data_IF_232145791413
#
_entry.id   IF_232145791413
#
_cell.length_a   1.000
_cell.length_b   1.000
_cell.length_c   1.000
_cell.angle_alpha   90.00
_cell.angle_beta   90.00
_cell.angle_gamma   90.00
#
_symmetry.space_group_name_H-M   'P 1'
#
loop_
_entity.id
_entity.type
_entity.pdbx_description
1 polymer ?
#
# COMPACT_ATOMS: atom_id res chain seq x y z
N UNK A 1 -0.75 -23.58 0.33
CA UNK A 1 -0.09 -22.23 1.31
C UNK A 1 -1.08 -21.93 2.55
N UNK A 2 -0.97 -23.12 3.62
CA UNK A 2 -1.93 -22.51 4.93
C UNK A 2 -1.61 -20.71 5.27
N UNK A 3 -2.86 -20.38 5.91
CA UNK A 3 -2.37 -19.09 6.94
C UNK A 3 -1.42 -19.68 7.62
N UNK A 4 0.11 -19.51 7.86
CA UNK A 4 0.74 -19.28 8.83
C UNK A 4 0.41 -18.35 9.82
N UNK A 5 -0.37 -18.25 10.47
CA UNK A 5 -0.74 -17.56 12.47
C UNK A 5 0.81 -17.00 12.35
N UNK A 6 1.50 -16.09 12.09
CA UNK A 6 2.60 -15.83 12.32
C UNK A 6 1.85 -15.37 14.11
N UNK A 7 2.21 -16.06 14.57
CA UNK A 7 2.02 -16.12 16.44
C UNK A 7 1.55 -14.75 16.33
N UNK A 8 0.47 -14.62 17.01
CA UNK A 8 -0.04 -13.29 17.35
C UNK A 8 0.22 -12.75 18.66
N UNK A 9 0.75 -13.39 19.37
CA UNK A 9 1.80 -13.27 20.54
C UNK A 9 3.04 -12.20 20.68
N UNK A 10 3.39 -12.23 19.18
CA UNK A 10 4.57 -11.49 19.04
C UNK A 10 4.41 -9.90 18.19
N UNK A 11 2.58 -9.76 17.92
CA UNK A 11 2.73 -7.83 17.42
C UNK A 11 2.65 -7.10 18.58
N UNK A 12 3.21 -6.17 18.62
CA UNK A 12 3.18 -4.86 19.60
C UNK A 12 1.55 -4.40 19.78
N UNK A 13 0.71 -4.52 20.49
CA UNK A 13 -0.49 -4.03 20.36
C UNK A 13 -0.39 -2.34 20.44
N UNK A 14 0.45 -1.74 21.10
CA UNK A 14 0.95 -0.48 21.15
C UNK A 14 1.07 0.07 19.74
N UNK A 15 1.37 -0.54 18.89
CA UNK A 15 1.71 -0.38 17.21
C UNK A 15 0.67 -0.04 16.25
N UNK A 16 0.25 -1.68 16.59
CA UNK A 16 -1.46 -1.69 16.34
C UNK A 16 -2.53 -0.54 16.81
N UNK A 17 -2.42 -0.70 17.74
CA UNK A 17 -3.27 0.76 18.33
C UNK A 17 -3.03 2.52 17.54
N UNK A 18 -1.68 2.56 17.05
CA UNK A 18 -1.57 4.20 16.82
C UNK A 18 -2.08 3.68 14.86
N UNK A 19 -1.50 2.41 14.79
CA UNK A 19 -2.47 2.37 13.07
C UNK A 19 -4.05 2.78 13.15
N UNK A 20 -4.63 1.64 13.90
CA UNK A 20 -6.16 2.06 14.37
C UNK A 20 -6.25 3.82 14.19
N UNK A 21 -5.95 4.29 15.50
CA UNK A 21 -5.51 6.06 15.51
C UNK A 21 -5.62 6.47 14.13
N UNK A 22 -4.32 6.39 13.94
CA UNK A 22 -4.18 7.06 12.67
C UNK A 22 -5.04 6.57 11.59
N UNK A 23 -5.59 5.91 11.16
CA UNK A 23 -6.43 5.73 9.87
C UNK A 23 -8.11 6.08 10.15
N UNK A 24 -8.53 6.21 11.89
CA UNK A 24 -9.87 6.96 12.26
C UNK A 24 -9.47 8.06 12.15
N UNK A 25 -8.08 8.75 12.79
CA UNK A 25 -8.26 10.29 12.30
C UNK A 25 -7.86 10.69 10.79
N UNK A 26 -7.74 9.70 9.99
CA UNK A 26 -7.78 10.11 8.86
C UNK A 26 -9.24 10.20 7.99
N UNK A 27 -9.87 9.20 8.55
CA UNK A 27 -11.33 9.48 7.91
C UNK A 27 -12.12 10.77 9.33
N UNK A 28 -11.83 11.48 10.24
CA UNK A 28 -12.35 12.18 10.19
C UNK A 28 -11.70 13.62 9.86
N UNK A 29 -10.48 13.90 9.44
CA UNK A 29 -10.07 14.67 8.70
C UNK A 29 -10.90 14.48 7.21
N UNK A 30 -11.14 13.84 6.17
CA UNK A 30 -11.12 13.59 5.45
C UNK A 30 -13.14 14.62 5.17
N UNK A 31 -13.54 13.53 5.83
CA UNK A 31 -15.49 13.93 6.19
C UNK A 31 -15.08 15.15 6.83
N UNK A 32 -14.21 15.83 7.54
CA UNK A 32 -13.97 17.22 7.93
C UNK A 32 -13.72 18.16 6.60
N UNK A 33 -12.85 17.89 5.78
CA UNK A 33 -12.65 18.84 4.55
C UNK A 33 -13.67 18.85 3.62
N UNK A 34 -14.17 17.42 3.37
CA UNK A 34 -15.45 17.48 2.35
C UNK A 34 -16.44 17.96 2.34
N UNK A 35 -16.80 17.59 4.18
CA UNK A 35 -18.23 18.15 5.13
C UNK A 35 -17.72 20.30 4.38
N UNK A 36 -16.65 20.36 4.76
CA UNK A 36 -16.52 22.20 5.11
C UNK A 36 -16.41 22.34 3.19
N UNK A 37 -16.46 21.72 2.24
CA UNK A 37 -16.09 21.77 1.43
C UNK A 37 -14.44 22.52 0.75
N UNK A 38 -13.49 21.50 1.50
CA UNK A 38 -12.02 22.62 1.55
C UNK A 38 -12.03 23.72 2.35
N UNK A 39 -12.91 24.41 3.07
CA UNK A 39 -12.57 25.58 3.64
C UNK A 39 -11.31 26.29 4.15
N UNK A 40 -10.86 25.08 4.52
CA UNK A 40 -9.18 25.43 5.42
C UNK A 40 -8.49 24.39 4.97
N UNK A 41 -6.95 24.80 4.49
CA UNK A 41 -5.46 24.21 4.66
C UNK A 41 -4.86 24.36 5.04
N UNK A 42 -3.92 24.25 5.71
CA UNK A 42 -2.77 25.30 6.29
C UNK A 42 -1.99 25.77 5.28
N UNK A 43 -1.96 27.14 5.25
CA UNK A 43 -1.11 28.13 4.61
C UNK A 43 0.57 28.53 5.01
N UNK A 44 1.60 28.79 3.74
CA UNK A 44 2.86 29.69 4.24
C UNK A 44 2.61 31.13 4.98
N UNK A 45 1.37 31.24 5.46
CA UNK A 45 1.28 32.92 5.37
C UNK A 45 1.62 33.08 7.01
N UNK A 46 1.97 32.66 7.96
CA UNK A 46 2.44 32.37 9.25
C UNK A 46 1.13 32.03 10.34
N UNK A 47 1.48 31.71 11.82
CA UNK A 47 0.68 30.66 12.15
C UNK A 47 -0.58 31.75 13.07
N UNK A 48 -0.48 33.14 12.84
CA UNK A 48 -1.65 34.02 13.57
C UNK A 48 -3.11 34.14 11.84
N UNK A 49 -2.56 33.59 11.00
CA UNK A 49 -2.97 33.97 9.87
C UNK A 49 -4.06 32.81 9.67
N UNK A 50 -3.26 31.35 9.67
CA UNK A 50 -3.79 30.50 9.75
C UNK A 50 -4.91 30.11 10.57
N UNK A 51 -4.67 31.02 12.37
CA UNK A 51 -5.49 30.89 13.09
C UNK A 51 -6.60 30.97 13.13
N UNK A 52 -6.46 32.40 12.33
CA UNK A 52 -7.67 33.66 11.58
C UNK A 52 -8.87 33.00 10.97
N UNK A 53 -8.03 32.22 9.91
CA UNK A 53 -8.86 31.18 9.23
C UNK A 53 -9.74 30.01 9.60
N UNK A 54 -9.14 29.69 10.41
CA UNK A 54 -9.62 28.08 10.98
C UNK A 54 -10.45 28.65 11.84
N UNK A 55 -10.82 29.95 13.12
CA UNK A 55 -11.51 30.40 13.65
C UNK A 55 -12.75 30.85 12.68
N UNK A 56 -12.27 31.52 11.42
CA UNK A 56 -13.44 32.02 10.43
C UNK A 56 -14.09 30.59 9.86
N UNK A 57 -13.91 29.96 9.72
CA UNK A 57 -14.09 28.72 8.93
C UNK A 57 -14.94 28.17 10.04
N UNK A 58 -14.65 28.06 11.20
CA UNK A 58 -15.51 26.95 12.54
C UNK A 58 -16.65 28.26 12.72
N UNK A 59 -16.59 29.38 12.80
CA UNK A 59 -17.58 30.47 13.17
C UNK A 59 -18.56 29.94 12.56
N UNK A 60 -18.69 29.86 11.02
CA UNK A 60 -19.74 29.87 9.78
C UNK A 60 -20.31 28.48 10.22
N UNK A 61 -19.73 27.43 11.37
CA UNK A 61 -20.14 26.11 11.15
C UNK A 61 -21.99 26.14 12.61
N UNK A 62 -22.90 26.12 11.61
CA UNK A 62 -24.17 26.50 12.47
C UNK A 62 -24.06 25.55 13.75
N UNK A 63 -24.39 26.32 14.89
CA UNK A 63 -24.19 26.21 16.28
C UNK A 63 -23.90 24.56 16.63
N UNK A 64 -22.75 24.35 16.91
CA UNK A 64 -22.51 22.95 17.00
C UNK A 64 -22.28 24.11 18.93
N UNK A 65 -22.14 23.02 20.08
CA UNK A 65 -21.70 23.03 21.19
C UNK A 65 -20.06 23.83 21.22
N UNK A 66 -19.42 24.41 21.86
CA UNK A 66 -18.03 24.80 22.07
C UNK A 66 -17.37 23.39 22.38
N UNK A 67 -17.84 22.50 22.81
CA UNK A 67 -16.80 21.24 23.10
C UNK A 67 -16.57 20.59 21.66
N UNK A 68 -18.19 20.56 20.96
CA UNK A 68 -17.51 19.99 19.15
C UNK A 68 -16.54 21.09 18.59
N UNK A 69 -16.66 22.22 18.67
CA UNK A 69 -15.93 22.62 17.69
C UNK A 69 -14.24 22.42 18.32
N UNK A 70 -14.41 22.66 19.85
CA UNK A 70 -13.05 22.03 20.18
C UNK A 70 -12.67 20.84 19.83
N UNK A 71 -13.36 19.82 19.85
CA UNK A 71 -12.99 18.46 19.36
C UNK A 71 -12.77 18.06 18.19
N UNK A 72 -13.27 19.11 17.47
CA UNK A 72 -13.11 19.24 15.74
C UNK A 72 -11.48 19.96 15.43
N UNK A 73 -11.36 20.84 15.96
CA UNK A 73 -9.80 21.56 15.63
C UNK A 73 -9.29 20.17 15.49
N UNK A 74 -8.90 18.89 16.46
CA UNK A 74 -7.81 18.09 15.25
C UNK A 74 -8.08 17.17 14.62
N UNK A 75 -9.25 17.44 14.10
CA UNK A 75 -9.63 16.52 12.80
C UNK A 75 -9.29 17.38 11.60
N UNK A 76 -9.01 19.04 11.39
CA UNK A 76 -7.99 19.46 10.54
C UNK A 76 -6.55 19.36 10.33
N UNK A 77 -6.04 18.57 11.23
CA UNK A 77 -5.16 18.11 10.97
C UNK A 77 -4.22 16.83 11.08
N UNK A 78 -5.77 16.03 10.73
CA UNK A 78 -5.38 14.50 10.67
C UNK A 78 -4.56 13.96 9.74
N UNK A 79 -4.24 14.71 8.43
CA UNK A 79 -3.44 14.46 7.43
C UNK A 79 -1.87 14.22 8.25
N UNK A 80 -1.52 14.17 9.27
CA UNK A 80 -0.24 14.48 9.65
C UNK A 80 -0.05 12.63 10.32
N UNK A 81 -1.17 12.23 10.14
CA UNK A 81 -1.23 10.64 10.49
C UNK A 81 -0.88 9.76 9.47
N UNK A 82 -0.67 10.51 8.10
CA UNK A 82 -0.37 10.05 7.07
C UNK A 82 1.27 9.56 7.04
N UNK A 83 1.92 10.71 8.06
CA UNK A 83 3.25 10.33 8.08
C UNK A 83 3.80 10.10 9.06
N UNK A 84 2.65 9.56 10.04
CA UNK A 84 3.13 8.43 11.36
C UNK A 84 2.75 7.27 10.55
N UNK A 85 2.17 7.06 9.66
CA UNK A 85 2.09 5.78 8.77
C UNK A 85 2.98 5.54 7.99
N UNK A 86 3.76 6.73 7.76
CA UNK A 86 5.17 6.22 6.70
C UNK A 86 6.21 6.01 7.74
N UNK A 87 6.38 6.45 9.03
CA UNK A 87 7.15 6.51 9.75
C UNK A 87 6.98 4.85 10.56
N UNK A 88 5.85 4.64 11.09
CA UNK A 88 5.35 2.91 11.43
C UNK A 88 5.70 2.05 10.62
N UNK A 89 5.29 2.41 9.02
CA UNK A 89 5.42 1.44 7.99
C UNK A 89 7.45 0.67 7.78
N UNK A 90 8.16 1.88 8.08
CA UNK A 90 9.60 1.87 8.04
C UNK A 90 9.98 0.81 8.76
N UNK A 91 9.28 1.24 10.79
CA UNK A 91 9.70 0.56 11.59
C UNK A 91 9.46 -0.93 11.50
N UNK A 92 7.84 -1.19 10.83
CA UNK A 92 7.35 -2.27 10.95
C UNK A 92 8.15 -3.46 10.01
N UNK A 93 8.90 -2.79 8.68
CA UNK A 93 9.42 -3.36 7.75
C UNK A 93 10.44 -4.48 8.08
N UNK A 94 11.45 -3.13 8.98
CA UNK A 94 12.70 -3.82 9.63
C UNK A 94 12.51 -4.64 11.09
N UNK A 95 11.37 -4.82 11.36
CA UNK A 95 10.80 -5.64 12.62
C UNK A 95 10.79 -7.20 11.94
N UNK A 96 9.84 -6.93 10.85
CA UNK A 96 9.41 -8.31 10.03
C UNK A 96 10.58 -9.01 9.28
N UNK A 97 11.70 -8.63 9.60
CA UNK A 97 13.24 -9.40 8.78
C UNK A 97 14.12 -9.50 10.25
N UNK A 98 13.51 -9.27 11.86
CA UNK A 98 14.18 -9.90 12.62
C UNK A 98 14.78 -11.30 12.72
N UNK A 99 15.78 -11.27 12.79
CA UNK A 99 16.91 -12.69 12.77
C UNK A 99 17.00 -13.19 11.35
N UNK A 100 16.13 -12.68 10.36
CA UNK A 100 16.08 -13.24 8.62
C UNK A 100 16.94 -12.25 7.57
N UNK A 101 17.90 -13.07 6.64
CA UNK A 101 17.82 -12.68 5.77
C UNK A 101 17.20 -12.00 4.25
N UNK A 102 17.42 -11.06 3.98
CA UNK A 102 16.41 -10.76 3.31
C UNK A 102 16.48 -11.68 1.92
N UNK A 103 15.71 -12.41 1.77
CA UNK A 103 15.83 -12.79 0.39
C UNK A 103 14.21 -11.91 -0.68
N UNK A 104 14.77 -10.89 -1.35
CA UNK A 104 14.66 -9.93 -1.75
C UNK A 104 12.80 -10.46 -2.80
N UNK A 105 13.63 -11.68 -4.04
CA UNK A 105 11.87 -12.12 -4.61
C UNK A 105 11.05 -12.72 -3.60
N UNK A 106 10.98 -13.40 -2.71
CA UNK A 106 10.05 -13.82 -1.11
C UNK A 106 9.56 -12.60 -0.94
N UNK A 107 10.45 -11.87 -0.76
CA UNK A 107 9.86 -10.57 0.48
C UNK A 107 8.41 -9.86 -0.27
N UNK A 108 9.18 -9.72 -1.73
CA UNK A 108 8.69 -8.85 -2.83
C UNK A 108 7.00 -9.10 -3.48
N UNK A 109 7.31 -10.79 -3.32
CA UNK A 109 5.79 -11.26 -3.93
C UNK A 109 4.84 -11.07 -2.53
N UNK A 110 5.10 -11.78 -1.24
CA UNK A 110 4.69 -11.49 -0.70
C UNK A 110 4.18 -10.43 0.17
N UNK A 111 4.97 -9.19 -0.11
CA UNK A 111 4.39 -8.15 0.12
C UNK A 111 3.38 -7.31 -0.53
N UNK A 112 3.76 -7.33 -2.33
CA UNK A 112 2.91 -6.83 -2.68
C UNK A 112 1.71 -7.71 -2.88
N UNK A 113 1.53 -8.97 -3.18
CA UNK A 113 0.31 -9.70 -2.79
C UNK A 113 -0.19 -9.06 -1.33
N UNK A 114 0.05 -8.85 0.13
CA UNK A 114 -0.62 -7.98 1.25
C UNK A 114 -1.14 -6.78 0.22
N UNK A 115 -0.51 -6.07 -0.51
CA UNK A 115 -0.97 -5.09 -0.51
C UNK A 115 -1.52 -4.50 -1.61
N UNK A 116 -1.42 -5.29 -2.81
CA UNK A 116 -2.60 -5.15 -4.41
C UNK A 116 -3.84 -5.94 -3.97
N UNK A 117 -3.53 -7.59 -3.34
CA UNK A 117 -5.21 -8.07 -3.42
C UNK A 117 -6.22 -7.38 -2.91
N UNK A 118 -5.76 -6.60 -1.04
CA UNK A 118 -7.24 -6.26 -0.70
C UNK A 118 -7.38 -4.89 -1.73
N UNK A 119 -6.60 -4.08 -2.37
CA UNK A 119 -6.48 -2.88 -2.78
C UNK A 119 -7.78 -3.28 -3.96
N UNK A 120 -7.20 -4.47 -4.75
CA UNK A 120 -8.10 -5.19 -6.12
C UNK A 120 -9.65 -5.26 -5.74
N UNK A 121 -9.99 -6.18 -4.68
CA UNK A 121 -10.49 -6.73 -3.85
C UNK A 121 -11.83 -5.28 -3.50
N UNK A 122 -11.39 -4.30 -3.16
CA UNK A 122 -12.18 -3.33 -2.56
C UNK A 122 -12.57 -2.58 -4.10
N UNK A 123 -11.35 -2.19 -4.49
CA UNK A 123 -11.69 -1.53 -5.75
C UNK A 123 -13.06 -2.57 -6.76
N UNK A 124 -12.64 -3.85 -6.80
CA UNK A 124 -13.71 -4.40 -7.63
C UNK A 124 -15.22 -4.81 -6.94
N UNK A 125 -15.31 -4.63 -5.80
CA UNK A 125 -16.36 -4.73 -5.09
C UNK A 125 -17.01 -3.64 -4.97
N UNK A 126 -16.39 -2.73 -4.84
CA UNK A 126 -16.49 -1.04 -4.28
C UNK A 126 -17.48 -0.40 -5.82
N UNK A 127 -16.47 -0.57 -7.03
CA UNK A 127 -17.25 -0.30 -8.37
C UNK A 127 -18.69 -0.12 -8.65
N UNK A 128 -19.23 -1.89 -8.73
CA UNK A 128 -20.27 -1.96 -9.45
C UNK A 128 -21.53 -1.41 -8.10
N UNK A 129 -21.23 -1.58 -6.65
CA UNK A 129 -21.79 -1.35 -5.77
C UNK A 129 -22.02 0.26 -5.95
N UNK A 130 -20.98 0.91 -5.85
CA UNK A 130 -21.14 2.80 -6.38
C UNK A 130 -22.04 2.93 -7.41
N UNK A 131 -21.46 1.91 -8.66
CA UNK A 131 -22.48 2.73 -9.89
C UNK A 131 -23.86 2.50 -9.99
N UNK A 132 -24.25 0.95 -8.75
CA UNK A 132 -25.34 0.51 -8.49
C UNK A 132 -26.47 1.87 -7.62
N UNK A 133 -25.80 2.20 -7.11
CA UNK A 133 -26.08 3.49 -6.06
C UNK A 133 -26.45 4.42 -6.57
N UNK A 134 -25.74 4.95 -7.52
CA UNK A 134 -25.39 6.03 -8.14
C UNK A 134 -26.69 6.31 -8.90
N UNK A 135 -27.19 5.08 -10.07
CA UNK A 135 -28.33 4.88 -10.47
C UNK A 135 -29.49 5.00 -9.66
N UNK A 136 -29.04 4.17 -8.68
CA UNK A 136 -30.66 4.24 -8.04
C UNK A 136 -30.87 5.62 -7.51
N UNK A 137 -29.98 6.42 -6.57
CA UNK A 137 -30.12 7.74 -6.32
C UNK A 137 -29.59 8.97 -7.73
N UNK A 138 -29.85 8.63 -8.94
CA UNK A 138 -29.40 9.63 -9.67
C UNK A 138 -28.28 10.54 -9.83
N UNK A 139 -27.56 9.94 -8.55
CA UNK A 139 -26.28 11.13 -8.00
C UNK A 139 -25.31 10.78 -8.92
N UNK A 140 -24.81 11.42 -9.92
CA UNK A 140 -23.15 11.09 -10.59
C UNK A 140 -22.86 9.86 -10.69
N UNK A 141 -23.32 9.34 -12.67
CA UNK A 141 -22.68 8.31 -13.02
C UNK A 141 -20.88 8.41 -13.00
N UNK A 142 -19.65 7.32 -12.44
CA UNK A 142 -18.52 7.65 -12.90
C UNK A 142 -18.61 6.74 -13.88
N UNK A 143 -17.87 7.88 -15.16
CA UNK A 143 -17.25 7.59 -15.74
C UNK A 143 -16.36 5.95 -16.05
N UNK A 144 -17.10 4.77 -16.72
CA UNK A 144 -15.93 3.71 -17.19
C UNK A 144 -14.46 3.73 -16.97
N UNK A 145 -13.90 5.09 -17.65
CA UNK A 145 -12.79 5.10 -17.32
C UNK A 145 -12.44 5.93 -16.36
N UNK A 146 -13.08 6.35 -15.14
CA UNK A 146 -12.28 6.36 -14.46
C UNK A 146 -12.37 5.97 -13.56
N UNK A 147 -13.23 4.32 -13.44
CA UNK A 147 -12.79 3.35 -13.13
C UNK A 147 -12.17 2.51 -13.33
N UNK A 148 -11.61 2.40 -14.78
CA UNK A 148 -10.24 1.57 -15.02
C UNK A 148 -8.97 2.29 -14.76
N UNK A 149 -8.69 3.51 -15.02
CA UNK A 149 -7.49 4.43 -14.06
C UNK A 149 -7.87 3.79 -12.39
N UNK A 150 -8.79 4.29 -11.95
CA UNK A 150 -8.67 3.70 -10.33
C UNK A 150 -7.77 2.32 -10.08
N UNK A 151 -8.45 1.47 -10.82
CA UNK A 151 -8.26 -0.23 -11.00
C UNK A 151 -6.64 -0.18 -11.41
N UNK A 152 -5.80 0.47 -12.30
CA UNK A 152 -5.08 0.79 -13.03
C UNK A 152 -3.44 1.42 -12.05
N UNK A 153 -4.62 1.99 -11.27
CA UNK A 153 -3.18 3.15 -10.90
C UNK A 153 -2.39 2.43 -10.13
N UNK A 154 -1.95 1.87 -8.99
CA UNK A 154 -1.17 1.33 -8.51
C UNK A 154 0.01 0.54 -9.28
N UNK A 155 -0.49 0.67 -10.90
CA UNK A 155 0.79 -0.05 -11.89
C UNK A 155 1.09 1.40 -12.50
N UNK A 156 0.27 2.60 -12.88
CA UNK A 156 0.43 3.27 -13.71
C UNK A 156 0.79 4.87 -13.15
N UNK A 157 2.10 4.84 -12.71
CA UNK A 157 2.25 6.48 -11.98
C UNK A 157 1.79 7.77 -12.81
N UNK A 158 1.56 7.67 -14.16
CA UNK A 158 1.03 8.91 -14.78
C UNK A 158 0.19 9.15 -15.23
N UNK A 159 -0.91 8.64 -14.94
CA UNK A 159 -2.16 9.37 -14.63
C UNK A 159 -2.40 10.63 -14.13
N UNK A 160 -3.37 11.70 -14.98
CA UNK A 160 -3.68 12.54 -13.95
C UNK A 160 -4.42 13.11 -12.92
N UNK A 161 -3.95 13.66 -12.05
CA UNK A 161 -4.18 13.57 -10.27
C UNK A 161 -6.09 13.78 -10.38
N UNK A 162 -6.23 14.03 -11.12
CA UNK A 162 -8.24 14.39 -11.72
C UNK A 162 -8.81 12.93 -11.41
N UNK A 163 -8.15 12.13 -12.56
CA UNK A 163 -9.05 10.84 -12.74
C UNK A 163 -8.40 10.23 -11.29
N UNK A 164 -7.53 10.34 -10.70
CA UNK A 164 -6.78 9.49 -9.19
C UNK A 164 -8.30 10.02 -8.53
N UNK A 165 -8.07 11.20 -8.26
CA UNK A 165 -9.38 12.30 -7.04
C UNK A 165 -10.82 11.71 -7.47
N UNK A 166 -11.28 11.80 -9.00
CA UNK A 166 -12.43 11.26 -9.45
C UNK A 166 -12.99 10.38 -8.96
N UNK A 167 -12.23 9.25 -7.89
CA UNK A 167 -12.55 8.04 -7.41
C UNK A 167 -12.43 7.87 -6.19
N UNK A 168 -11.27 8.05 -5.61
CA UNK A 168 -10.90 8.28 -4.08
C UNK A 168 -9.43 8.48 -3.65
N UNK A 169 -9.78 10.19 -3.17
CA UNK A 169 -8.59 10.57 -3.05
C UNK A 169 -7.74 10.23 -2.56
N UNK A 170 -8.17 9.54 -1.30
CA UNK A 170 -6.86 8.84 -0.67
C UNK A 170 -6.28 7.59 -1.00
N UNK A 171 -6.48 7.05 -2.52
CA UNK A 171 -5.30 6.18 -3.34
C UNK A 171 -4.80 6.26 -3.41
N UNK A 172 -3.94 7.58 -3.62
CA UNK A 172 -2.41 7.98 -3.67
C UNK A 172 -1.68 7.17 -2.76
N UNK A 173 -1.78 6.93 -1.50
CA UNK A 173 -0.94 6.12 -0.76
C UNK A 173 -0.74 4.91 -1.17
N UNK A 174 -1.05 4.09 -1.94
CA UNK A 174 -1.48 2.56 -2.15
C UNK A 174 0.32 2.51 -3.00
N UNK A 175 0.38 3.99 -4.26
CA UNK A 175 1.87 4.19 -5.02
C UNK A 175 2.42 4.64 -4.18
N UNK A 176 2.30 5.11 -3.04
CA UNK A 176 3.97 5.62 -2.24
C UNK A 176 4.25 4.24 -1.74
N UNK A 177 3.46 3.59 -0.83
CA UNK A 177 3.09 2.28 -0.14
C UNK A 177 4.22 1.07 -1.05
N UNK A 178 3.38 1.06 -2.43
CA UNK A 178 4.62 0.25 -3.49
C UNK A 178 5.58 0.93 -3.56
N UNK A 179 5.98 1.90 -3.56
CA UNK A 179 7.00 2.72 -3.85
C UNK A 179 8.14 2.24 -2.97
N UNK A 180 7.83 2.86 -1.58
CA UNK A 180 8.88 1.79 -0.11
C UNK A 180 8.71 0.65 -0.40
N UNK A 181 8.17 -0.17 -1.02
CA UNK A 181 7.99 -1.80 -0.65
C UNK A 181 8.86 -2.23 -1.94
N UNK A 182 9.08 -1.44 -2.94
CA UNK A 182 10.25 -1.69 -4.13
C UNK A 182 11.45 -1.18 -3.72
N UNK A 183 11.63 -0.10 -2.97
CA UNK A 183 12.78 0.62 -2.85
C UNK A 183 13.65 -0.18 -1.07
N UNK A 184 12.30 -0.72 -0.65
CA UNK A 184 13.06 -1.30 0.70
C UNK A 184 14.22 -2.18 0.60
N UNK A 185 14.79 -2.86 -0.42
CA UNK A 185 15.99 -3.53 -0.03
C UNK A 185 16.92 -2.71 -0.45
N UNK A 186 16.93 -2.11 -1.70
CA UNK A 186 18.21 -1.10 -1.40
C UNK A 186 17.86 -0.72 -0.35
N UNK A 187 17.03 0.17 0.30
CA UNK A 187 17.35 0.70 1.91
C UNK A 187 18.07 -0.24 2.89
N UNK A 188 17.40 -1.37 2.53
CA UNK A 188 17.89 -2.20 3.93
C UNK A 188 19.28 -3.03 3.54
N UNK A 189 19.64 -3.00 2.36
CA UNK A 189 21.33 -3.23 1.71
C UNK A 189 22.34 -1.86 2.74
N UNK A 190 21.80 -0.62 1.83
CA UNK A 190 22.28 0.56 2.50
C UNK A 190 22.57 0.68 3.74
N UNK A 191 21.29 -0.12 4.83
CA UNK A 191 21.15 0.68 6.25
C UNK A 191 22.11 -0.50 6.81
N UNK A 192 22.65 -1.80 6.26
CA UNK A 192 23.62 -2.84 7.15
C UNK A 192 24.82 -2.21 6.44
N UNK A 193 25.21 -2.11 4.88
CA UNK A 193 26.55 -1.62 4.42
C UNK A 193 27.15 0.15 5.48
N UNK A 194 25.85 1.09 5.24
CA UNK A 194 26.62 2.96 5.38
C UNK A 194 26.25 2.66 7.09
N UNK A 195 25.50 2.18 7.63
CA UNK A 195 24.71 1.99 9.13
C UNK A 195 23.93 3.01 8.96
N UNK A 196 23.04 3.23 10.24
CA UNK A 196 21.86 3.86 10.59
C UNK A 196 21.92 5.47 10.56
N UNK A 197 23.17 6.08 10.45
CA UNK A 197 23.29 7.77 11.16
C UNK A 197 23.51 7.86 9.59
N UNK A 198 24.45 7.52 8.76
CA UNK A 198 24.87 8.28 7.20
C UNK A 198 23.50 7.75 6.65
N UNK A 199 22.98 6.78 6.36
CA UNK A 199 21.48 6.48 6.21
C UNK A 199 20.29 7.84 6.19
N UNK A 200 20.38 7.27 7.42
CA UNK A 200 19.44 8.73 7.99
C UNK A 200 19.95 10.28 7.18
N UNK A 201 21.11 10.40 7.68
CA UNK A 201 21.69 12.06 7.25
C UNK A 201 21.54 11.96 5.58
N UNK A 202 21.51 11.05 4.56
CA UNK A 202 21.32 11.37 3.81
C UNK A 202 20.17 10.87 3.04
N UNK A 203 19.31 10.17 3.82
CA UNK A 203 17.82 10.40 3.41
C UNK A 203 17.44 12.00 3.95
N UNK A 204 17.44 12.27 5.02
CA UNK A 204 17.38 13.81 5.36
C UNK A 204 17.58 14.61 3.74
N UNK A 205 18.74 14.92 3.56
CA UNK A 205 19.43 15.65 2.71
C UNK A 205 18.44 15.35 1.24
N UNK A 206 18.27 14.13 0.57
CA UNK A 206 17.46 14.04 -0.43
C UNK A 206 16.21 14.51 -0.20
N UNK A 207 15.28 14.53 1.13
CA UNK A 207 14.39 14.60 1.38
C UNK A 207 13.86 16.36 1.07
N UNK A 208 15.07 16.92 2.11
CA UNK A 208 15.10 18.56 2.12
C UNK A 208 15.48 18.80 0.69
N UNK A 209 16.41 18.29 -0.04
CA UNK A 209 16.72 19.13 -1.65
C UNK A 209 15.39 18.22 -2.32
N UNK A 210 14.95 17.41 -2.65
CA UNK A 210 13.55 17.00 -3.49
C UNK A 210 12.48 18.20 -2.40
N UNK A 211 12.32 18.50 -1.50
CA UNK A 211 10.86 19.18 -0.96
C UNK A 211 11.42 20.91 -1.06
N UNK A 212 12.83 21.24 -1.31
CA UNK A 212 13.37 22.63 -1.70
C UNK A 212 12.87 23.13 -3.11
N UNK A 213 13.58 21.89 -3.68
CA UNK A 213 12.65 22.27 -5.72
C UNK A 213 11.11 22.02 -5.77
N UNK A 214 10.78 21.65 -5.08
CA UNK A 214 9.09 21.77 -4.84
C UNK A 214 8.30 22.56 -4.67
N UNK A 215 8.85 23.17 -3.59
CA UNK A 215 8.70 24.24 -3.07
C UNK A 215 8.72 25.71 -3.78
N UNK A 216 10.18 25.85 -4.33
CA UNK A 216 10.69 26.60 -4.35
C UNK A 216 11.00 27.03 -5.90
N UNK A 217 10.92 26.28 -6.96
CA UNK A 217 11.01 25.49 -8.39
C UNK A 217 9.52 25.68 -8.77
N UNK A 218 8.93 24.12 -8.14
CA UNK A 218 7.81 23.57 -8.95
C UNK A 218 6.75 24.13 -8.38
N UNK A 219 6.64 25.55 -7.37
CA UNK A 219 5.69 26.24 -7.20
C UNK A 219 4.30 24.88 -6.38
N UNK A 220 5.37 24.12 -5.80
CA UNK A 220 4.80 23.02 -4.99
C UNK A 220 4.07 23.48 -3.33
N UNK A 221 2.54 22.59 -2.67
CA UNK A 221 2.25 22.28 -1.49
C UNK A 221 3.24 21.23 -0.66
N UNK A 222 2.60 21.44 0.13
CA UNK A 222 3.36 20.54 1.34
C UNK A 222 2.66 19.35 1.09
N UNK A 223 1.66 19.10 0.44
CA UNK A 223 1.02 17.69 0.19
C UNK A 223 1.10 17.28 -1.09
N UNK A 224 1.36 18.04 -1.97
CA UNK A 224 1.39 17.93 -3.81
C UNK A 224 2.62 18.95 -4.55
N UNK A 225 3.31 18.61 -5.60
CA UNK A 225 3.76 19.16 -6.68
C UNK A 225 2.59 19.94 -7.78
N UNK A 226 2.97 20.59 -8.37
CA UNK A 226 2.90 21.62 -9.65
C UNK A 226 3.63 21.27 -10.51
N UNK A 227 3.76 20.31 -11.07
CA UNK A 227 4.32 20.17 -12.63
C UNK A 227 3.87 20.63 -13.54
N UNK A 228 4.15 21.01 -14.43
CA UNK A 228 4.01 21.68 -16.07
C UNK A 228 3.86 20.30 -16.83
N UNK A 229 2.82 19.25 -16.52
CA UNK A 229 2.71 18.29 -17.37
C UNK A 229 0.84 18.71 -17.36
N UNK A 230 0.59 17.85 -18.42
CA UNK A 230 -0.97 17.84 -18.72
C UNK A 230 -1.83 17.34 -17.82
N UNK A 231 -1.52 16.97 -16.81
CA UNK A 231 -2.52 16.99 -15.59
C UNK A 231 -2.48 18.14 -14.41
N UNK A 232 -1.97 19.05 -14.74
CA UNK A 232 -1.28 20.00 -14.53
C UNK A 232 -1.21 19.88 -12.42
N UNK A 233 -0.84 18.91 -11.76
CA UNK A 233 -0.93 18.91 -10.20
C UNK A 233 -0.10 16.93 -10.42
N UNK A 234 0.70 16.82 -9.32
CA UNK A 234 0.65 15.10 -8.96
C UNK A 234 1.16 15.21 -7.24
N UNK A 235 0.00 14.65 -6.58
CA UNK A 235 0.29 14.05 -4.83
C UNK A 235 2.13 13.78 -5.43
N UNK A 236 2.47 13.63 -3.90
CA UNK A 236 3.69 13.54 -3.36
C UNK A 236 3.47 11.88 -3.27
N UNK A 237 3.59 11.67 -4.19
CA UNK A 237 3.34 9.95 -4.67
C UNK A 237 4.66 9.03 -4.83
N UNK A 238 6.12 10.11 -5.08
CA UNK A 238 7.13 10.00 -4.99
C UNK A 238 7.60 9.38 -3.51
N UNK A 239 8.13 8.55 -2.95
CA UNK A 239 8.71 8.17 -2.16
C UNK A 239 9.92 8.96 -1.98
N UNK A 240 10.13 9.66 -2.31
CA UNK A 240 11.73 10.96 -2.32
C UNK A 240 11.07 11.99 -1.52
N UNK A 241 9.59 12.40 -1.61
CA UNK A 241 8.67 13.56 -0.14
C UNK A 241 8.94 13.01 1.02
N UNK A 242 8.97 11.58 1.37
CA UNK A 242 8.74 10.77 2.50
C UNK A 242 9.85 9.81 3.08
N UNK A 243 11.07 9.79 2.16
CA UNK A 243 11.85 8.95 2.32
C UNK A 243 12.37 9.10 3.94
N UNK A 244 13.02 9.77 4.57
CA UNK A 244 13.63 10.41 5.62
C UNK A 244 13.12 10.18 6.59
N UNK A 245 11.74 10.31 6.59
CA UNK A 245 10.69 9.96 7.62
C UNK A 245 10.58 8.28 7.90
N UNK A 246 10.31 7.66 6.63
CA UNK A 246 10.34 6.19 6.29
C UNK A 246 11.74 5.65 7.35
N UNK A 247 13.00 6.20 6.89
CA UNK A 247 14.17 5.66 6.87
C UNK A 247 14.12 6.02 8.30
N UNK A 248 14.13 7.16 8.84
CA UNK A 248 13.76 7.35 10.29
C UNK A 248 12.80 5.97 11.42
N UNK A 249 11.43 5.73 10.75
CA UNK A 249 11.17 4.52 11.13
C UNK A 249 12.15 3.17 11.28
N UNK A 250 13.09 3.19 10.33
CA UNK A 250 13.78 1.85 9.81
C UNK A 250 14.64 2.37 10.81
N UNK A 251 15.42 3.19 11.18
CA UNK A 251 16.81 3.81 12.03
C UNK A 251 15.87 3.02 13.55
N UNK A 252 14.72 3.77 14.19
CA UNK A 252 14.22 3.56 15.24
C UNK A 252 13.86 1.92 15.61
N UNK A 253 13.58 1.11 14.17
CA UNK A 253 13.35 -0.24 14.72
C UNK A 253 14.86 -1.62 14.78
N UNK A 254 15.42 -0.66 13.97
CA UNK A 254 17.31 -1.11 14.13
C UNK A 254 17.67 -0.98 15.88
N UNK A 255 17.91 0.38 15.93
CA UNK A 255 18.27 0.65 17.18
C UNK A 255 17.22 0.11 18.75
N UNK A 256 16.26 -0.45 18.59
CA UNK A 256 14.87 -1.05 19.62
C UNK A 256 15.36 -2.51 19.56
N UNK A 257 15.93 -3.13 18.00
CA UNK A 257 16.72 -4.67 18.18
C UNK A 257 17.55 -4.67 18.63
N UNK A 258 18.28 -3.66 18.95
CA UNK A 258 19.81 -3.38 19.63
C UNK A 258 19.99 -3.20 21.06
N UNK A 259 18.24 -3.40 21.60
CA UNK A 259 17.96 -2.56 22.91
C UNK A 259 18.07 -1.23 23.43
N UNK A 260 18.35 -0.70 22.66
CA UNK A 260 18.16 1.21 22.34
C UNK A 260 17.17 2.32 22.13
N UNK A 261 17.34 3.38 22.02
CA UNK A 261 16.51 4.16 21.35
C UNK A 261 15.04 4.63 22.44
N UNK A 262 14.21 5.46 21.67
CA UNK A 262 13.16 6.57 21.95
C UNK A 262 12.01 5.18 22.39
N UNK A 263 11.80 4.06 21.89
CA UNK A 263 11.28 3.17 22.22
C UNK A 263 11.27 2.33 23.76
N UNK A 264 12.64 2.92 24.24
CA UNK A 264 12.33 2.37 25.60
C UNK A 264 12.73 3.51 26.61
N UNK A 265 12.29 4.62 26.78
CA UNK A 265 11.94 5.81 27.46
C UNK A 265 11.27 5.35 28.42
N UNK A 266 10.90 6.27 29.23
CA UNK A 266 9.93 6.58 29.97
C UNK A 266 8.60 7.32 29.60
N UNK A 267 7.66 7.02 29.79
CA UNK A 267 6.29 7.69 29.36
C UNK A 267 7.14 9.87 29.15
N UNK A 268 7.69 10.08 30.92
CA UNK A 268 7.71 11.72 30.90
C UNK A 268 8.70 11.72 29.60
N UNK A 269 9.77 11.09 29.80
CA UNK A 269 10.61 11.61 28.45
C UNK A 269 10.38 11.43 27.14
N UNK A 270 9.71 10.11 26.52
CA UNK A 270 9.04 10.64 26.05
C UNK A 270 8.17 11.72 25.20
N UNK A 271 7.01 12.24 26.06
CA UNK A 271 6.37 13.35 26.41
C UNK A 271 6.95 14.47 26.31
N UNK A 272 8.07 15.19 27.44
CA UNK A 272 9.15 16.01 27.16
C UNK A 272 9.67 16.19 25.51
N UNK A 273 10.42 15.30 24.66
CA UNK A 273 10.68 15.50 23.76
C UNK A 273 9.49 15.68 22.33
N UNK A 274 8.91 14.92 22.69
CA UNK A 274 7.67 14.54 21.54
C UNK A 274 7.01 15.62 21.67
N UNK A 275 6.57 16.35 22.63
CA UNK A 275 5.43 17.57 22.41
C UNK A 275 6.18 18.69 22.15
N UNK A 276 7.33 19.29 22.47
CA UNK A 276 7.84 20.29 21.71
C UNK A 276 8.48 19.82 20.27
N UNK A 277 8.84 18.89 20.19
CA UNK A 277 9.14 18.32 18.75
C UNK A 277 8.15 18.20 17.88
N UNK A 278 6.74 18.10 18.16
CA UNK A 278 5.27 18.25 17.60
C UNK A 278 5.07 19.78 17.37
N UNK A 279 5.49 20.37 18.29
CA UNK A 279 4.79 21.87 18.36
C UNK A 279 5.24 23.15 18.07
N UNK A 280 7.25 22.30 17.55
CA UNK A 280 7.81 22.84 16.12
C UNK A 280 7.50 22.65 14.97
N UNK A 281 7.23 21.34 14.67
CA UNK A 281 6.66 20.94 13.29
C UNK A 281 5.36 21.42 13.47
N UNK A 282 4.75 21.46 13.71
CA UNK A 282 3.22 22.32 13.62
C UNK A 282 3.23 23.58 13.76
N UNK A 283 3.82 24.54 14.08
CA UNK A 283 4.74 25.96 13.88
C UNK A 283 5.07 26.13 12.23
N UNK A 284 6.12 24.96 12.26
CA UNK A 284 6.82 24.81 11.29
C UNK A 284 5.76 25.30 9.53
N UNK A 285 5.00 23.82 9.76
CA UNK A 285 4.19 23.84 8.84
C UNK A 285 3.27 25.06 8.32
N UNK A 286 3.19 26.27 9.13
CA UNK A 286 2.87 27.33 8.60
C UNK A 286 3.23 28.26 8.10
N UNK A 287 4.87 28.06 7.86
CA UNK A 287 5.88 28.90 7.23
C UNK A 287 6.52 28.01 5.67
N UNK A 288 6.69 28.81 4.80
CA UNK A 288 7.35 28.27 3.37
C UNK A 288 8.70 28.01 3.57
N UNK A 289 9.40 27.94 4.78
CA UNK A 289 10.34 27.15 5.20
C UNK A 289 10.40 26.13 6.18
N UNK A 290 9.42 26.07 6.93
CA UNK A 290 8.84 25.23 7.32
C UNK A 290 8.14 23.71 6.76
N UNK A 291 8.21 23.72 5.80
CA UNK A 291 7.43 22.93 5.14
C UNK A 291 8.48 21.81 4.31
N UNK A 292 9.76 22.33 4.22
CA UNK A 292 10.91 21.60 4.29
C UNK A 292 11.61 20.59 5.23
N UNK A 293 10.99 20.78 6.71
CA UNK A 293 11.22 19.68 7.70
C UNK A 293 10.24 19.37 8.65
N UNK A 294 8.97 20.33 8.22
CA UNK A 294 7.76 19.71 8.79
C UNK A 294 7.31 18.73 8.83
N UNK A 295 7.39 17.97 7.73
CA UNK A 295 7.25 16.17 7.13
C UNK A 295 8.17 15.12 8.08
N UNK A 296 9.26 16.08 8.93
CA UNK A 296 9.80 14.82 9.85
C UNK A 296 9.70 15.30 11.59
N UNK A 297 9.51 16.67 11.73
CA UNK A 297 9.52 17.14 12.80
C UNK A 297 7.81 16.46 13.48
N UNK A 298 7.05 16.71 12.98
CA UNK A 298 5.43 16.07 12.95
C UNK A 298 5.19 14.87 13.03
N UNK A 299 5.99 13.84 12.33
CA UNK A 299 5.34 12.20 12.99
C UNK A 299 6.64 12.10 13.68
N UNK A 300 7.76 12.65 14.35
CA UNK A 300 8.70 12.26 15.38
C UNK A 300 7.65 12.91 16.41
N UNK A 301 7.16 14.00 16.55
CA UNK A 301 6.44 14.27 17.86
C UNK A 301 5.81 13.81 18.14
N UNK A 302 4.64 13.72 16.89
CA UNK A 302 3.30 13.48 17.69
C UNK A 302 3.11 11.18 17.17
N UNK A 303 4.45 10.63 16.37
CA UNK A 303 4.24 9.46 16.91
C UNK A 303 4.95 9.18 18.23
N UNK A 304 5.56 9.85 18.67
CA UNK A 304 6.34 9.58 20.45
C UNK A 304 4.97 9.44 21.27
N UNK A 305 4.48 11.00 21.06
CA UNK A 305 2.78 11.46 21.93
C UNK A 305 1.66 9.63 21.72
N UNK A 306 1.77 9.43 20.39
CA UNK A 306 0.71 8.70 20.52
C UNK A 306 1.21 7.31 20.80
N UNK A 307 2.48 7.02 21.13
CA UNK A 307 3.28 5.43 21.68
C UNK A 307 3.13 5.71 23.00
N UNK A 308 3.18 6.43 23.30
CA UNK A 308 2.57 6.95 24.70
C UNK A 308 1.54 6.82 25.50
N UNK A 309 0.88 7.39 24.39
CA UNK A 309 -1.07 6.99 24.87
C UNK A 309 -1.44 5.60 24.52
N UNK A 310 -0.85 4.90 23.34
CA UNK A 310 -0.97 3.43 23.18
C UNK A 310 -0.25 2.42 23.69
N UNK A 311 0.41 2.94 24.86
CA UNK A 311 1.10 2.01 25.62
C UNK A 311 0.41 2.02 26.93
N UNK A 312 0.07 3.38 27.17
CA UNK A 312 -0.86 3.61 28.58
C UNK A 312 -2.24 2.49 28.26
N UNK A 313 -3.16 2.59 26.78
CA UNK A 313 -4.37 2.51 26.47
C UNK A 313 -3.95 0.62 26.70
N UNK A 314 -2.99 0.03 26.40
CA UNK A 314 -2.86 -1.15 26.28
C UNK A 314 -2.10 -1.80 27.88
N UNK A 315 -2.56 -1.25 28.77
CA UNK A 315 -2.02 -1.94 29.95
C UNK A 315 -3.31 -2.60 30.40
N UNK A 316 -4.75 -2.24 29.72
CA UNK A 316 -5.44 -3.16 29.46
C UNK A 316 -5.78 -4.24 28.50
N UNK A 317 -5.82 -5.31 29.05
CA UNK A 317 -5.37 -6.13 28.13
C UNK A 317 -6.40 -6.47 27.04
N UNK A 318 -7.93 -6.42 27.07
CA UNK A 318 -8.97 -6.83 26.44
C UNK A 318 -8.92 -5.30 25.55
N UNK A 319 -8.18 -3.91 25.79
CA UNK A 319 -7.91 -3.19 24.84
C UNK A 319 -6.50 -3.38 24.14
N UNK A 320 -5.52 -4.22 24.27
CA UNK A 320 -4.62 -4.79 23.91
C UNK A 320 -4.75 -5.79 22.87
N UNK A 321 -5.97 -6.56 23.01
CA UNK A 321 -6.59 -7.59 22.09
C UNK A 321 -7.21 -7.01 21.21
N UNK A 322 -7.91 -6.24 21.68
CA UNK A 322 -8.58 -5.47 20.83
C UNK A 322 -7.77 -4.65 19.64
N UNK A 323 -7.23 -3.78 20.12
CA UNK A 323 -6.15 -3.33 19.36
C UNK A 323 -5.17 -4.34 18.03
N UNK A 324 -5.05 -5.34 18.78
CA UNK A 324 -4.22 -6.03 17.95
C UNK A 324 -5.35 -6.72 16.99
N UNK A 325 -6.52 -7.02 17.13
CA UNK A 325 -7.49 -7.32 16.31
C UNK A 325 -8.33 -6.73 15.06
N UNK A 326 -8.32 -5.13 15.96
CA UNK A 326 -8.55 -4.19 14.88
C UNK A 326 -7.18 -3.76 13.89
N UNK A 327 -6.30 -4.14 14.46
CA UNK A 327 -5.48 -3.28 13.78
C UNK A 327 -5.02 -4.09 12.49
N UNK A 328 -5.01 -5.36 12.12
CA UNK A 328 -5.43 -6.50 11.29
C UNK A 328 -5.81 -5.94 10.08
N UNK A 329 -7.24 -5.55 10.14
CA UNK A 329 -8.22 -4.55 9.12
C UNK A 329 -7.89 -2.90 8.91
N UNK A 330 -6.98 -2.71 9.22
CA UNK A 330 -6.56 -1.14 9.15
C UNK A 330 -5.99 -0.54 7.63
N UNK A 331 -5.71 -1.50 7.04
CA UNK A 331 -5.40 -0.96 5.49
C UNK A 331 -6.77 -0.77 4.28
N UNK A 332 -7.37 -1.90 4.80
CA UNK A 332 -8.64 -2.25 4.30
C UNK A 332 -9.52 -1.59 4.67
N UNK A 333 -9.78 -0.53 5.67
CA UNK A 333 -10.06 0.73 6.31
C UNK A 333 -9.85 1.66 5.70
N UNK A 334 -8.61 1.49 5.51
CA UNK A 334 -7.70 2.97 5.09
C UNK A 334 -8.16 3.29 3.29
N UNK A 335 -8.63 2.12 2.78
CA UNK A 335 -9.03 1.89 1.08
C UNK A 335 -10.21 2.43 0.82
N UNK A 336 -11.26 2.25 2.05
CA UNK A 336 -12.89 2.16 1.87
C UNK A 336 -13.20 3.21 2.92
N UNK A 337 -12.18 4.05 3.39
CA UNK A 337 -12.73 5.67 4.39
C UNK A 337 -13.16 6.38 3.57
N UNK A 338 -12.60 6.66 2.30
CA UNK A 338 -13.06 7.88 1.72
C UNK A 338 -14.40 7.50 0.61
N UNK A 339 -14.52 6.38 0.59
CA UNK A 339 -15.73 5.76 -0.22
C UNK A 339 -17.12 6.17 0.56
N UNK A 340 -16.68 5.49 1.95
CA UNK A 340 -17.61 5.62 2.77
C UNK A 340 -18.10 7.29 3.30
N UNK A 341 -16.95 7.86 3.68
CA UNK A 341 -17.37 9.38 3.90
C UNK A 341 -18.40 10.31 2.49
N UNK A 342 -17.58 9.68 1.41
CA UNK A 342 -18.14 10.61 0.54
C UNK A 342 -19.86 10.23 0.30
N UNK A 343 -20.38 9.03 -0.43
CA UNK A 343 -21.70 8.45 0.21
C UNK A 343 -22.46 8.69 1.68
N UNK A 344 -21.71 8.93 2.28
CA UNK A 344 -22.59 9.40 3.37
C UNK A 344 -23.06 10.73 3.52
N UNK A 345 -21.79 11.75 3.21
CA UNK A 345 -22.28 13.21 3.04
C UNK A 345 -22.98 13.48 1.85
N UNK A 346 -22.97 13.04 0.89
CA UNK A 346 -24.23 13.14 -0.51
C UNK A 346 -25.38 12.47 -0.12
N UNK A 347 -25.45 11.43 0.32
CA UNK A 347 -27.12 10.77 0.82
C UNK A 347 -27.56 10.79 1.98
N UNK A 348 -26.89 10.92 2.83
CA UNK A 348 -27.89 11.20 4.65
C UNK A 348 -27.56 12.93 4.51
N UNK A 349 -26.52 13.38 4.66
CA UNK A 349 -25.70 14.21 5.79
C UNK A 349 -26.50 15.92 4.58
N UNK A 350 -25.85 15.87 3.30
CA UNK A 350 -26.32 16.91 2.69
C UNK A 350 -25.95 18.40 3.43
N UNK A 351 -24.98 18.20 3.97
CA UNK A 351 -24.69 19.43 4.80
C UNK A 351 -25.27 19.97 5.47
N UNK A 352 -26.02 19.37 6.36
CA UNK A 352 -26.61 19.42 7.21
C UNK A 352 -26.16 19.28 8.75
N UNK A 353 -25.11 19.91 9.77
CA UNK A 353 -24.38 19.72 11.03
C UNK A 353 -24.91 18.88 11.85
N UNK A 354 -26.07 18.65 12.34
CA UNK A 354 -26.51 17.52 12.92
C UNK A 354 -26.22 16.49 12.44
N UNK A 355 -27.01 16.22 11.07
CA UNK A 355 -26.72 15.14 10.61
C UNK A 355 -24.87 14.29 10.25
N UNK A 356 -24.27 15.52 9.76
CA UNK A 356 -22.79 15.29 9.91
C UNK A 356 -22.37 14.58 11.26
N UNK A 357 -22.76 14.87 12.78
CA UNK A 357 -22.01 14.94 13.65
C UNK A 357 -22.90 13.27 14.24
N UNK A 358 -24.23 12.99 13.79
CA UNK A 358 -24.48 11.69 13.99
C UNK A 358 -24.47 10.56 13.36
N UNK A 359 -23.84 11.55 11.79
CA UNK A 359 -23.37 10.41 11.30
C UNK A 359 -21.96 10.03 11.24
N UNK A 360 -20.63 10.87 11.83
CA UNK A 360 -19.78 10.21 11.78
C UNK A 360 -19.17 9.06 12.67
N UNK A 361 -19.83 8.64 13.78
CA UNK A 361 -19.59 7.33 14.53
C UNK A 361 -20.05 6.26 13.73
N UNK A 362 -21.32 6.68 12.76
CA UNK A 362 -21.73 5.57 11.66
C UNK A 362 -20.66 4.88 10.53
N UNK A 363 -20.15 6.39 10.44
CA UNK A 363 -18.85 6.24 9.24
C UNK A 363 -17.62 5.54 9.78
N UNK A 364 -17.22 5.93 10.91
CA UNK A 364 -16.45 4.87 11.23
C UNK A 364 -16.50 3.68 11.69
N UNK A 365 -17.66 2.95 12.43
CA UNK A 365 -18.32 2.04 12.26
C UNK A 365 -18.52 1.33 11.23
N UNK A 366 -19.25 1.66 10.58
CA UNK A 366 -19.56 1.16 9.20
C UNK A 366 -18.48 0.57 8.27
N UNK A 367 -17.72 2.05 8.23
CA UNK A 367 -15.84 1.26 7.52
C UNK A 367 -15.17 0.55 8.24
N UNK A 368 -15.23 0.23 9.73
CA UNK A 368 -14.72 -0.73 10.65
C UNK A 368 -15.83 -2.57 9.86
N UNK A 369 -16.34 -2.26 10.13
CA UNK A 369 -17.25 -3.34 9.50
C UNK A 369 -17.26 -3.51 8.00
N UNK A 370 -17.15 -2.58 7.44
CA UNK A 370 -16.91 -3.09 5.83
C UNK A 370 -15.55 -3.58 5.34
N UNK A 371 -14.43 -3.24 6.28
CA UNK A 371 -13.10 -3.12 6.09
C UNK A 371 -12.53 -5.12 6.29
N UNK A 372 -13.31 -5.31 7.70
CA UNK A 372 -13.30 -6.60 8.03
C UNK A 372 -14.01 -7.77 6.69
N UNK A 373 -15.28 -7.54 6.15
CA UNK A 373 -16.10 -7.93 5.52
C UNK A 373 -14.95 -8.04 4.23
N UNK A 374 -14.43 -6.64 3.65
CA UNK A 374 -13.38 -7.30 2.70
C UNK A 374 -12.31 -7.85 2.84
N UNK A 375 -11.78 -7.86 3.80
CA UNK A 375 -10.35 -8.80 4.48
C UNK A 375 -10.90 -10.33 4.24
N UNK A 376 -12.62 -10.41 5.05
CA UNK A 376 -12.64 -11.67 4.77
C UNK A 376 -12.86 -12.24 2.95
N UNK A 377 -13.60 -11.51 2.63
CA UNK A 377 -13.62 -11.99 1.33
C UNK A 377 -12.20 -11.85 0.45
N UNK A 378 -11.49 -11.16 0.31
CA UNK A 378 -9.69 -10.68 -0.52
C UNK A 378 -9.30 -12.07 -0.67
N UNK A 379 -9.40 -13.05 0.27
CA UNK A 379 -8.83 -14.58 -0.31
C UNK A 379 -9.59 -15.65 -1.29
N UNK A 380 -11.04 -15.03 -1.18
CA UNK A 380 -12.19 -15.95 -2.02
C UNK A 380 -11.92 -15.46 -3.38
N UNK A 381 -11.60 -13.92 -3.31
CA UNK A 381 -11.67 -13.32 -4.73
C UNK A 381 -9.73 -13.72 -5.56
N UNK A 382 -9.27 -13.57 -4.53
CA UNK A 382 -7.87 -13.98 -4.78
C UNK A 382 -8.03 -15.83 -5.41
N UNK A 383 -8.43 -16.30 -4.75
CA UNK A 383 -8.73 -18.11 -5.25
C UNK A 383 -9.64 -18.08 -6.37
N UNK A 384 -10.87 -17.42 -7.09
CA UNK A 384 -11.31 -17.43 -7.63
C UNK A 384 -10.25 -16.95 -9.19
N UNK A 385 -9.82 -15.47 -8.97
CA UNK A 385 -8.93 -15.08 -9.67
C UNK A 385 -7.69 -16.08 -10.36
N UNK A 386 -7.39 -16.48 -9.65
CA UNK A 386 -6.18 -17.14 -9.49
C UNK A 386 -6.72 -18.72 -10.55
N UNK A 387 -7.91 -19.26 -10.39
CA UNK A 387 -8.62 -20.14 -10.70
C UNK A 387 -8.92 -19.96 -12.29
N UNK A 388 -9.51 -18.67 -12.80
CA UNK A 388 -9.77 -17.99 -13.66
C UNK A 388 -8.20 -18.02 -14.42
N UNK A 389 -7.22 -17.67 -13.82
CA UNK A 389 -6.32 -17.20 -14.74
C UNK A 389 -5.40 -18.70 -15.69
N UNK A 390 -5.56 -19.63 -14.18
CA UNK A 390 -5.09 -20.85 -14.60
C UNK A 390 -6.34 -21.76 -16.25
N UNK A 391 -7.35 -21.30 -15.88
CA UNK A 391 -8.27 -21.88 -16.75
C UNK A 391 -8.21 -21.02 -18.17
N UNK A 392 -7.62 -20.28 -18.08
CA UNK A 392 -7.36 -19.14 -19.32
C UNK A 392 -5.81 -19.72 -19.40
N UNK A 393 -4.92 -19.76 -18.91
CA UNK A 393 -3.57 -20.36 -19.85
C UNK A 393 -3.91 -21.92 -20.26
N UNK A 394 -4.68 -22.79 -19.85
CA UNK A 394 -5.23 -24.03 -20.22
C UNK A 394 -5.83 -23.64 -21.95
N UNK A 395 -6.80 -23.13 -21.57
CA UNK A 395 -7.74 -22.51 -22.68
C UNK A 395 -6.69 -21.76 -24.06
N UNK A 396 -5.89 -21.04 -23.44
CA UNK A 396 -4.84 -20.58 -24.42
C UNK A 396 -3.87 -21.33 -25.22
N UNK A 397 -3.16 -22.60 -24.07
CA UNK A 397 -2.15 -22.99 -24.29
C UNK A 397 -3.18 -24.36 -25.38
N UNK A 398 -3.95 -24.70 -24.74
CA UNK A 398 -4.45 -25.95 -25.78
C UNK A 398 -5.27 -25.33 -27.51
N UNK A 399 -4.73 -23.98 -27.66
CA UNK A 399 -4.61 -23.45 -29.00
C UNK A 399 -3.95 -24.42 -29.99
N UNK A 400 -4.40 -25.78 -30.58
CA UNK A 400 -4.54 -26.88 -31.09
C UNK A 400 -2.84 -25.95 -32.64
N UNK A 401 -2.10 -25.57 -32.36
CA UNK A 401 -1.37 -24.87 -33.25
C UNK A 401 0.26 -24.80 -33.85
N UNK A 402 0.58 -25.16 -32.10
CA UNK A 402 1.97 -26.09 -32.34
C UNK A 402 1.54 -27.07 -33.44
N UNK A 403 2.33 -26.69 -34.57
CA UNK A 403 2.35 -27.66 -35.73
C UNK A 403 3.14 -28.87 -34.75
N UNK A 404 2.48 -30.26 -34.51
CA UNK A 404 3.00 -31.16 -34.44
C UNK A 404 3.69 -31.61 -35.52
N UNK A 405 4.89 -31.39 -35.80
CA UNK A 405 5.86 -31.66 -37.13
C UNK A 405 4.97 -33.08 -37.16
N UNK A 406 4.56 -33.30 -38.41
CA UNK A 406 3.80 -34.48 -38.84
C UNK A 406 4.90 -34.77 -39.44
N UNK A 407 5.98 -35.88 -38.51
CA UNK A 407 6.44 -36.90 -38.79
C UNK A 407 5.49 -38.37 -37.96
N UNK A 408 5.01 -38.93 -39.28
CA UNK A 408 4.64 -40.24 -38.37
C UNK A 408 5.68 -41.13 -38.21
N UNK A 409 6.16 -40.57 -36.66
CA UNK A 409 6.77 -41.46 -36.45
C UNK A 409 6.48 -43.51 -36.23
N UNK A 410 6.94 -43.96 -36.42
CA UNK A 410 6.69 -46.01 -36.54
C UNK A 410 7.86 -46.57 -35.57
N UNK A 411 7.13 -47.72 -35.04
CA UNK A 411 8.17 -48.59 -34.11
C UNK A 411 9.30 -48.85 -35.23
N UNK A 412 10.56 -48.38 -34.88
CA UNK A 412 11.80 -49.29 -36.43
C UNK A 412 12.60 -48.04 -36.89
N UNK A 413 11.39 -47.00 -36.92
CA UNK A 413 12.13 -45.66 -37.52
C UNK A 413 13.59 -45.42 -36.49
N UNK A 414 14.53 -44.90 -37.32
CA UNK A 414 16.16 -44.79 -36.83
C UNK A 414 15.63 -43.14 -36.67
N UNK A 415 16.22 -42.73 -35.71
CA UNK A 415 15.44 -41.08 -34.84
C UNK A 415 16.81 -40.63 -34.30
N UNK A 416 17.46 -39.25 -34.46
CA UNK A 416 18.42 -38.36 -34.05
C UNK A 416 17.94 -38.59 -32.53
N UNK A 417 18.71 -38.79 -31.36
CA UNK A 417 18.39 -38.01 -29.85
C UNK A 417 19.89 -37.00 -29.63
N UNK A 418 19.92 -35.90 -29.06
CA UNK A 418 20.94 -34.90 -28.45
C UNK A 418 20.99 -35.44 -26.65
N UNK A 419 21.75 -36.10 -26.73
CA UNK A 419 22.60 -36.42 -25.43
C UNK A 419 23.21 -35.28 -25.36
N UNK A 420 23.70 -35.71 -23.94
CA UNK A 420 25.03 -34.82 -22.92
C UNK A 420 26.15 -35.02 -23.93
N UNK A 421 26.69 -36.44 -24.57
CA UNK A 421 27.35 -36.67 -25.46
C UNK A 421 27.46 -36.38 -26.90
N UNK A 422 26.51 -35.81 -26.95
CA UNK A 422 26.02 -35.51 -28.75
C UNK A 422 24.67 -35.82 -28.99
N UNK A 423 24.99 -36.00 -30.47
CA UNK A 423 23.63 -36.83 -31.31
C UNK A 423 23.68 -38.03 -31.71
N UNK A 424 23.35 -38.61 -31.13
CA UNK A 424 23.48 -40.65 -31.15
C UNK A 424 21.93 -40.72 -31.77
N UNK A 425 22.46 -41.48 -33.28
CA UNK A 425 21.05 -42.28 -34.08
C UNK A 425 20.46 -43.57 -33.05
N UNK A 426 19.39 -43.45 -33.06
CA UNK A 426 18.79 -44.60 -31.84
C UNK A 426 17.25 -45.16 -32.68
N UNK A 427 17.10 -46.32 -32.59
CA UNK A 427 15.86 -47.01 -32.77
C UNK A 427 14.48 -47.51 -32.20
N UNK A 428 13.22 -46.29 -32.73
CA UNK A 428 12.31 -46.32 -32.11
C UNK A 428 11.88 -48.11 -31.63
N UNK A 429 11.56 -48.26 -30.45
CA UNK A 429 11.09 -49.66 -30.37
C UNK A 429 9.47 -49.88 -29.61
N UNK A 430 9.24 -48.79 -28.82
CA UNK A 430 7.83 -48.29 -27.96
C UNK A 430 7.22 -47.18 -28.60
N UNK A 431 6.11 -47.04 -29.22
CA UNK A 431 5.27 -45.82 -28.93
C UNK A 431 3.93 -45.90 -27.92
N UNK A 432 4.45 -44.72 -27.37
CA UNK A 432 3.26 -44.38 -26.07
C UNK A 432 2.46 -43.33 -26.91
N UNK A 433 1.54 -43.12 -26.96
CA UNK A 433 0.57 -42.29 -26.95
C UNK A 433 -0.27 -42.02 -26.13
N UNK A 434 -0.09 -40.81 -25.16
CA UNK A 434 -0.50 -40.25 -24.03
C UNK A 434 -0.97 -38.93 -24.65
N UNK A 435 -2.19 -38.86 -24.90
CA UNK A 435 -3.00 -37.71 -25.50
C UNK A 435 -2.78 -36.16 -25.39
N UNK A 436 -1.46 -36.11 -24.75
CA UNK A 436 -0.63 -34.66 -24.55
C UNK A 436 1.07 -34.98 -25.04
N UNK A 437 1.39 -35.88 -25.29
CA UNK A 437 2.85 -35.91 -25.59
C UNK A 437 3.04 -37.94 -25.89
N UNK A 438 3.77 -37.76 -27.02
CA UNK A 438 4.38 -38.81 -27.67
C UNK A 438 5.75 -39.84 -26.81
N UNK A 439 5.76 -40.46 -25.69
CA UNK A 439 6.76 -41.02 -25.47
C UNK A 439 7.21 -42.27 -26.52
N UNK A 440 8.61 -42.26 -26.84
CA UNK A 440 9.25 -43.20 -27.79
C UNK A 440 10.33 -43.58 -26.72
N UNK A 441 10.07 -45.08 -26.72
CA UNK A 441 11.32 -45.72 -25.91
C UNK A 441 12.34 -46.01 -27.50
N UNK A 442 13.35 -45.57 -27.18
CA UNK A 442 14.52 -45.64 -28.25
C UNK A 442 15.47 -46.45 -27.80
N UNK A 443 16.35 -46.37 -28.71
CA UNK A 443 17.38 -48.15 -28.21
C UNK A 443 18.30 -48.07 -29.30
N UNK A 444 19.74 -47.96 -28.58
CA UNK A 444 20.84 -48.34 -29.63
C UNK A 444 21.15 -49.98 -29.68
N UNK A 445 20.45 -50.95 -29.44
CA UNK A 445 21.06 -52.40 -28.80
C UNK A 445 21.46 -52.79 -27.54
N UNK A 446 21.93 -51.57 -26.89
CA UNK A 446 22.51 -51.91 -25.44
C UNK A 446 22.05 -51.65 -24.67
N UNK A 447 21.29 -49.98 -24.16
CA UNK A 447 20.44 -49.48 -24.16
C UNK A 447 18.76 -49.14 -24.22
N UNK A 448 18.07 -48.68 -23.80
CA UNK A 448 16.87 -48.48 -24.18
C UNK A 448 16.77 -46.93 -23.46
N UNK A 449 16.11 -45.76 -23.37
CA UNK A 449 15.82 -44.65 -22.89
C UNK A 449 14.11 -44.32 -23.37
N UNK A 450 13.32 -43.50 -22.32
CA UNK A 450 12.29 -43.33 -22.98
C UNK A 450 12.39 -41.36 -23.00
N UNK A 451 12.54 -40.92 -24.10
CA UNK A 451 12.53 -39.95 -24.50
C UNK A 451 10.85 -39.46 -24.83
N UNK A 452 10.96 -37.44 -25.00
CA UNK A 452 9.83 -37.52 -25.82
C UNK A 452 10.12 -36.98 -27.23
N UNK A 453 9.08 -37.12 -28.07
CA UNK A 453 9.01 -36.86 -29.11
C UNK A 453 10.19 -35.54 -29.82
N UNK A 454 9.77 -34.56 -29.16
CA UNK A 454 10.04 -32.97 -29.13
C UNK A 454 11.84 -33.33 -29.12
N UNK A 455 12.47 -33.86 -28.29
CA UNK A 455 13.95 -34.28 -28.19
C UNK A 455 14.61 -35.37 -29.73
N UNK A 456 13.58 -35.77 -30.19
CA UNK A 456 14.06 -36.44 -31.69
C UNK A 456 13.96 -35.76 -32.46
N UNK A 457 15.19 -36.03 -33.61
CA UNK A 457 15.18 -35.08 -34.64
C UNK A 457 15.20 -36.78 -36.45
N UNK A 458 15.10 -36.05 -37.41
CA UNK A 458 14.80 -37.40 -38.30
C UNK A 458 16.47 -37.64 -38.44
N UNK A 459 17.11 -38.85 -38.50
CA UNK A 459 18.20 -39.01 -39.06
C UNK A 459 18.89 -38.32 -40.53
N UNK A 460 17.63 -37.45 -41.21
CA UNK A 460 18.44 -36.86 -42.66
C UNK A 460 18.76 -35.17 -41.79
N UNK A 461 18.28 -35.51 -41.07
CA UNK A 461 18.57 -33.63 -40.27
C UNK A 461 20.16 -34.11 -39.70
N UNK A 462 20.33 -34.85 -39.07
CA UNK A 462 21.70 -35.32 -37.96
C UNK A 462 22.73 -35.12 -39.09
N UNK A 463 22.58 -35.93 -40.20
CA UNK A 463 23.96 -35.85 -41.38
C UNK A 463 24.43 -34.87 -41.91
N UNK A 464 23.66 -33.78 -41.25
CA UNK A 464 23.69 -32.34 -41.86
C UNK A 464 24.43 -31.41 -41.21
#
# INVERSE_FOLDING_TARGET
>A
MLNQRVDRSQRLAWLEGIRILAVVTLLLYQAQLRFTAYAYAPQPTGLQDNFNQLIFVTRDLPEPSLLIKILGLPTWFGFQFIDVFVLISGFSLVLSLRGNELETGKFMKRRLGRVLWPFWTIAWLSYPILWAISVATKTYLPNPWFIFAGVSFPLVYTYNGELLMSTSGPWWLVSLILSFTLLFPVLWHLLHRWGASNLLVVSILVTVGYRAMSVYIFGGHPSYVLWDSPARWHPFALFLAKLSTFVLGMVVAQAFLQGKGPLRWTAQRTLLVGIPVYAIGFICQFYRLGWLCSDLLLPVGLGLCCMTVARWLCRWEWLATGMVNLGAHTYSYFLLHGLVVDRMLQLIVHGEPTRYALSLPVMVGGTLILAMVADYVTPLIRRIVVGLIRDMDYVLSTTPDLQRRVWDLRVGDEVCYRGEAGWTVLKVEKLWDEREFLLCQVSDGQRSLWVNEDDLEPTEQCLR
#
